data_IF_285882963835
#
_entry.id   IF_285882963835
#
_cell.length_a   1.000
_cell.length_b   1.000
_cell.length_c   1.000
_cell.angle_alpha   90.00
_cell.angle_beta   90.00
_cell.angle_gamma   90.00
#
_symmetry.space_group_name_H-M   'P 1'
#
loop_
_entity.id
_entity.type
_entity.pdbx_description
1 polymer ?
#
# COMPACT_ATOMS: atom_id res chain seq x y z
N UNK A 1 -9.41 -8.86 -17.85
CA UNK A 1 -7.70 -8.53 -17.25
C UNK A 1 -7.18 -9.35 -16.09
N UNK A 2 -6.01 -9.39 -15.41
CA UNK A 2 -5.04 -9.93 -14.90
C UNK A 2 -5.37 -8.95 -13.46
N UNK A 3 -4.95 -9.56 -12.25
CA UNK A 3 -5.23 -8.29 -10.96
C UNK A 3 -3.87 -7.94 -11.81
N UNK A 4 -2.80 -8.52 -11.33
CA UNK A 4 -1.02 -8.23 -11.80
C UNK A 4 -1.39 -6.91 -12.73
N UNK A 5 -2.14 -7.35 -13.69
CA UNK A 5 -2.11 -6.01 -14.44
C UNK A 5 -2.89 -4.74 -14.48
N UNK A 6 -3.54 -4.94 -13.17
CA UNK A 6 -4.84 -3.61 -12.72
C UNK A 6 -3.81 -3.12 -11.96
N UNK A 7 -3.16 -3.76 -10.86
CA UNK A 7 -2.31 -3.07 -9.90
C UNK A 7 -1.33 -2.50 -10.26
N UNK A 8 -0.73 -2.63 -11.41
CA UNK A 8 0.55 -1.21 -11.59
C UNK A 8 0.63 -0.49 -11.55
N UNK A 9 1.55 0.29 -11.04
CA UNK A 9 3.24 -0.45 -10.83
C UNK A 9 3.01 -1.14 -9.62
N UNK A 10 2.30 -1.64 -8.77
CA UNK A 10 2.54 -2.44 -7.56
C UNK A 10 2.67 -3.84 -8.29
N UNK A 11 3.63 -5.01 -7.44
CA UNK A 11 4.18 -6.60 -8.26
C UNK A 11 3.66 -7.35 -7.14
N UNK A 12 2.63 -8.17 -7.94
CA UNK A 12 2.18 -9.04 -7.18
C UNK A 12 3.30 -10.63 -6.82
N UNK A 13 3.79 -11.08 -5.65
CA UNK A 13 4.78 -11.68 -5.68
C UNK A 13 4.04 -12.94 -4.81
N UNK A 14 4.05 -14.26 -5.15
CA UNK A 14 3.73 -15.28 -4.89
C UNK A 14 5.04 -16.09 -4.18
N UNK A 15 4.57 -16.48 -2.82
CA UNK A 15 6.15 -17.44 -3.03
C UNK A 15 5.79 -19.14 -1.74
N UNK A 16 6.65 -19.73 -2.26
CA UNK A 16 6.60 -21.10 -2.36
C UNK A 16 6.11 -21.94 -1.29
N UNK A 17 6.09 -21.14 0.12
CA UNK A 17 5.07 -21.19 1.15
C UNK A 17 4.05 -21.22 1.13
N UNK A 18 3.44 -20.85 -0.08
CA UNK A 18 1.82 -20.34 0.08
C UNK A 18 1.51 -19.06 0.24
N UNK A 19 2.53 -18.10 1.10
CA UNK A 19 2.32 -16.96 1.09
C UNK A 19 2.13 -15.79 -0.20
N UNK A 20 1.24 -14.95 -0.12
CA UNK A 20 1.53 -13.73 -1.38
C UNK A 20 1.72 -12.58 -0.67
N UNK A 21 2.75 -11.99 -1.20
CA UNK A 21 3.09 -10.31 -1.05
C UNK A 21 2.82 -10.14 -2.42
N UNK A 22 2.40 -8.35 -2.24
CA UNK A 22 2.75 -7.00 -3.14
C UNK A 22 4.05 -5.93 -2.68
N UNK A 23 4.74 -5.55 -3.43
CA UNK A 23 5.59 -4.61 -3.10
C UNK A 23 5.39 -3.84 -4.28
N UNK A 24 6.26 -2.19 -3.82
CA UNK A 24 6.54 -1.50 -4.74
C UNK A 24 7.89 -0.40 -4.48
N UNK A 25 8.54 -0.72 -5.34
CA UNK A 25 9.87 0.21 -5.64
C UNK A 25 9.64 1.76 -4.98
N UNK A 26 10.12 2.06 -3.97
CA UNK A 26 10.07 3.91 -3.83
C UNK A 26 10.24 4.43 -4.65
N UNK A 27 9.83 5.72 -4.86
CA UNK A 27 9.75 7.10 -5.85
C UNK A 27 9.80 6.51 -7.40
N UNK A 28 8.77 5.32 -7.58
CA UNK A 28 8.13 4.62 -8.67
C UNK A 28 7.20 5.16 -9.02
N UNK A 29 6.10 5.52 -8.08
CA UNK A 29 4.74 5.82 -8.20
C UNK A 29 4.02 7.21 -6.79
N UNK A 30 3.43 8.21 -7.56
CA UNK A 30 2.78 8.86 -6.36
C UNK A 30 4.14 9.50 -5.87
N UNK A 31 5.58 9.34 -5.99
CA UNK A 31 5.86 9.71 -4.34
C UNK A 31 5.77 11.86 -4.23
N UNK A 32 5.65 11.97 -4.83
CA UNK A 32 5.27 13.63 -5.31
C UNK A 32 4.60 13.53 -3.93
N UNK A 33 3.28 13.08 -3.91
CA UNK A 33 2.40 13.39 -3.13
C UNK A 33 2.85 13.53 -1.02
N UNK A 34 4.11 12.75 -1.12
CA UNK A 34 4.32 12.56 0.70
C UNK A 34 5.25 13.94 0.82
N UNK A 35 4.83 14.83 -0.38
CA UNK A 35 5.96 16.10 -0.37
C UNK A 35 5.33 17.07 0.56
N UNK A 36 3.76 16.97 0.27
CA UNK A 36 2.85 17.98 1.23
C UNK A 36 2.71 17.70 2.56
N UNK A 37 3.41 16.29 3.36
CA UNK A 37 3.92 16.14 4.67
C UNK A 37 5.00 16.05 4.77
N UNK A 38 6.30 16.42 3.97
CA UNK A 38 7.39 16.49 4.45
C UNK A 38 8.08 17.54 5.69
N UNK A 39 7.20 18.32 5.88
CA UNK A 39 7.51 18.89 7.35
C UNK A 39 7.32 18.28 8.35
N UNK A 40 6.52 17.18 8.31
CA UNK A 40 6.01 16.19 9.28
C UNK A 40 7.22 15.19 9.71
N UNK A 41 8.04 14.98 8.61
CA UNK A 41 8.75 13.77 8.35
C UNK A 41 8.38 12.90 7.37
N UNK A 42 7.64 12.64 6.73
CA UNK A 42 7.17 12.06 5.36
C UNK A 42 8.06 12.07 4.08
N UNK A 43 9.01 11.19 4.00
CA UNK A 43 9.87 10.84 2.44
C UNK A 43 9.34 10.42 1.07
N UNK A 44 7.64 9.73 1.87
CA UNK A 44 7.37 9.04 0.20
C UNK A 44 8.39 7.32 0.35
N UNK A 45 8.82 7.17 1.53
CA UNK A 45 9.69 5.62 1.61
C UNK A 45 8.52 4.76 1.90
N UNK A 46 8.80 3.45 2.21
CA UNK A 46 8.15 1.94 1.82
C UNK A 46 7.20 2.08 3.43
N UNK A 47 8.13 2.46 4.39
CA UNK A 47 7.03 2.97 5.89
C UNK A 47 5.83 3.50 5.68
N UNK A 48 6.37 4.89 4.87
CA UNK A 48 5.15 6.28 4.66
C UNK A 48 4.14 5.83 3.29
N UNK A 49 3.95 4.63 2.30
CA UNK A 49 3.30 3.92 2.35
C UNK A 49 2.43 2.97 3.17
N UNK A 50 3.32 1.91 3.96
CA UNK A 50 2.79 1.49 4.95
C UNK A 50 1.37 1.83 5.82
N UNK A 51 2.15 3.08 6.43
CA UNK A 51 1.20 4.08 7.16
C UNK A 51 -0.30 4.63 6.48
N UNK A 52 -0.02 4.88 4.98
CA UNK A 52 -1.56 5.11 3.91
C UNK A 52 -2.37 3.95 3.77
N UNK A 53 -1.64 2.55 3.57
CA UNK A 53 -2.34 1.67 3.70
C UNK A 53 -2.86 0.98 4.78
N UNK A 54 -2.26 1.07 5.45
CA UNK A 54 -2.94 0.64 7.18
C UNK A 54 -3.95 1.45 7.44
N UNK A 55 -4.08 3.14 7.19
CA UNK A 55 -5.10 3.79 7.21
C UNK A 55 -6.58 3.67 5.92
N UNK A 56 -5.94 2.99 4.93
CA UNK A 56 -6.85 2.75 3.99
C UNK A 56 -7.43 1.26 4.27
N UNK A 57 -6.80 0.57 5.02
CA UNK A 57 -7.30 -0.67 5.60
C UNK A 57 -8.57 -0.72 6.49
N UNK A 58 -8.23 0.51 7.23
CA UNK A 58 -8.75 0.38 8.52
C UNK A 58 -10.17 1.36 8.51
N UNK A 59 -10.40 1.79 7.23
CA UNK A 59 -11.45 2.60 7.17
C UNK A 59 -12.18 1.75 5.90
N UNK A 60 -11.79 1.69 4.97
CA UNK A 60 -12.62 1.05 3.98
C UNK A 60 -12.34 -0.56 3.80
N UNK A 61 -11.58 -1.38 4.52
CA UNK A 61 -11.71 -2.67 4.64
C UNK A 61 -10.81 -3.35 5.91
N UNK A 62 -11.35 -2.99 7.26
CA UNK A 62 -11.70 -3.09 8.02
C UNK A 62 -11.51 -4.91 8.66
N UNK A 63 -12.35 -5.77 7.63
CA UNK A 63 -12.12 -7.12 8.02
C UNK A 63 -10.71 -7.66 7.85
N UNK A 64 -9.95 -6.57 6.89
CA UNK A 64 -8.63 -7.19 6.04
C UNK A 64 -7.56 -6.80 7.60
N UNK A 65 -7.62 -6.10 8.22
CA UNK A 65 -6.40 -5.51 8.88
C UNK A 65 -6.08 -6.59 10.03
N UNK A 66 -6.64 -7.46 10.12
CA UNK A 66 -5.44 -8.89 10.67
C UNK A 66 -5.55 -9.17 9.96
N UNK A 67 -5.57 -9.48 8.61
CA UNK A 67 -5.43 -10.97 7.88
C UNK A 67 -3.87 -10.08 6.71
N UNK A 68 -3.98 -8.84 6.49
CA UNK A 68 -2.90 -8.23 5.59
C UNK A 68 -1.92 -7.48 6.75
N UNK A 69 -0.91 -7.86 7.03
CA UNK A 69 0.55 -7.50 7.25
C UNK A 69 1.46 -6.63 6.51
N UNK A 70 1.98 -5.96 7.27
CA UNK A 70 3.26 -4.81 6.49
C UNK A 70 4.82 -5.75 6.96
N UNK A 71 5.44 -5.52 5.69
CA UNK A 71 6.97 -5.85 5.98
C UNK A 71 7.78 -4.36 5.12
N UNK A 72 7.59 -3.29 5.34
CA UNK A 72 7.84 -2.15 3.95
C UNK A 72 9.21 -2.11 5.10
N UNK A 73 10.51 -1.78 3.74
CA UNK A 73 11.74 -0.79 3.88
C UNK A 73 11.74 0.25 3.73
N UNK A 74 12.57 1.05 3.64
CA UNK A 74 13.09 2.64 3.75
C UNK A 74 12.89 2.44 1.44
N UNK A 75 13.69 1.84 1.11
CA UNK A 75 13.71 1.52 -0.50
C UNK A 75 11.75 0.92 -0.82
N UNK A 76 11.19 0.47 -0.21
CA UNK A 76 10.19 -0.74 -0.59
C UNK A 76 8.76 -0.87 -0.12
N UNK A 77 7.67 -0.22 -0.70
CA UNK A 77 6.79 -1.15 0.58
C UNK A 77 6.80 -2.22 0.88
N UNK A 78 6.08 -3.15 1.56
CA UNK A 78 5.41 -4.43 1.48
C UNK A 78 4.29 -4.96 2.37
N UNK A 79 3.20 -5.47 1.26
CA UNK A 79 2.01 -5.90 2.26
C UNK A 79 2.47 -7.61 1.63
N UNK A 80 1.69 -8.03 2.81
CA UNK A 80 1.62 -9.95 2.65
C UNK A 80 0.60 -9.99 3.12
N UNK A 81 0.07 -11.72 2.99
CA UNK A 81 -1.02 -12.20 3.72
C UNK A 81 -0.51 -14.08 2.78
N UNK A 82 -1.33 -14.73 4.01
CA UNK A 82 -1.23 -16.67 3.23
C UNK A 82 -2.61 -16.10 2.68
N UNK A 83 -3.82 -15.41 2.27
CA UNK A 83 -4.40 -15.49 1.92
C UNK A 83 -4.79 -14.61 0.02
N UNK A 84 -3.99 -15.03 -0.55
CA UNK A 84 -3.98 -14.63 -1.87
C UNK A 84 -5.64 -13.58 -2.47
N UNK A 85 -6.36 -14.10 -2.07
CA UNK A 85 -8.24 -13.29 -2.32
C UNK A 85 -8.02 -12.19 -1.25
N UNK A 86 -7.46 -11.97 -0.28
CA UNK A 86 -7.46 -10.87 0.09
C UNK A 86 -6.13 -9.60 0.14
N UNK A 87 -4.62 -10.43 -0.41
CA UNK A 87 -4.24 -9.31 -0.82
C UNK A 87 -4.45 -8.91 -2.34
N UNK A 88 -5.72 -9.65 -3.26
CA UNK A 88 -5.91 -9.01 -4.22
C UNK A 88 -6.86 -8.17 -4.26
N UNK A 89 -7.74 -8.82 -3.26
CA UNK A 89 -8.78 -7.13 -2.82
C UNK A 89 -8.60 -6.18 -2.43
N UNK A 90 -7.19 -6.13 -1.27
CA UNK A 90 -6.75 -4.65 -0.84
C UNK A 90 -5.91 -4.50 -1.89
N UNK A 91 -5.05 -5.03 -2.70
CA UNK A 91 -4.52 -3.89 -3.38
C UNK A 91 -5.48 -3.64 -4.95
N UNK A 92 -6.66 -4.43 -5.06
CA UNK A 92 -7.49 -3.28 -6.09
C UNK A 92 -8.43 -2.61 -5.62
N UNK A 93 -8.33 -2.32 -4.37
CA UNK A 93 -9.26 -1.14 -3.62
C UNK A 93 -8.07 -0.18 -3.18
N UNK A 94 -7.10 0.05 -2.76
CA UNK A 94 -5.91 0.61 -2.70
C UNK A 94 -5.64 1.35 -3.92
N UNK A 95 -5.17 -0.11 -5.20
CA UNK A 95 -4.85 0.72 -6.40
C UNK A 95 -5.95 2.10 -6.90
N UNK A 96 -7.05 1.68 -6.54
CA UNK A 96 -8.22 2.68 -7.00
C UNK A 96 -7.84 3.83 -6.22
N UNK A 97 -7.92 3.66 -4.80
CA UNK A 97 -7.80 5.10 -3.74
C UNK A 97 -6.21 5.65 -4.58
N UNK A 98 -5.50 4.71 -4.65
CA UNK A 98 -4.40 5.87 -5.20
C UNK A 98 -4.31 6.63 -6.21
N UNK A 99 -5.27 6.58 -7.37
CA UNK A 99 -5.41 7.11 -8.70
C UNK A 99 -6.02 8.01 -8.67
N UNK A 100 -7.20 8.54 -7.42
CA UNK A 100 -7.94 9.72 -6.86
C UNK A 100 -6.86 10.26 -6.16
N UNK A 101 -6.62 11.19 -6.61
CA UNK A 101 -5.04 12.65 -6.03
C UNK A 101 -6.21 12.85 -4.28
N UNK A 102 -7.84 12.70 -4.78
CA UNK A 102 -8.10 13.67 -3.65
C UNK A 102 -8.33 12.57 -2.06
N UNK A 103 -8.61 11.26 -2.95
CA UNK A 103 -8.85 10.25 -1.70
C UNK A 103 -7.44 9.79 -0.96
N UNK A 104 -6.36 9.42 -2.01
CA UNK A 104 -4.35 9.38 -0.86
C UNK A 104 -4.54 10.29 -0.37
N UNK A 105 -4.75 11.78 -0.89
CA UNK A 105 -4.10 12.46 0.19
C UNK A 105 -5.01 12.89 1.35
N UNK A 106 -6.01 12.82 1.54
CA UNK A 106 -7.30 12.33 2.47
C UNK A 106 -6.79 11.01 3.22
N UNK A 107 -6.09 10.15 2.51
CA UNK A 107 -5.54 8.79 3.55
C UNK A 107 -4.46 9.26 4.33
N UNK A 108 -3.65 9.96 3.16
CA UNK A 108 -1.99 10.74 3.62
C UNK A 108 -2.44 11.85 4.94
N UNK A 109 -3.42 12.31 4.88
CA UNK A 109 -3.36 13.43 6.27
C UNK A 109 -3.66 12.57 7.38
N UNK A 110 -4.06 11.68 7.27
CA UNK A 110 -4.22 10.62 8.53
C UNK A 110 -3.63 9.43 9.36
N UNK A 111 -2.21 9.54 7.88
CA UNK A 111 -1.34 8.38 8.15
C UNK A 111 -0.30 8.93 9.09
N UNK A 112 -0.51 8.07 10.22
CA UNK A 112 0.87 8.73 10.94
C UNK A 112 2.24 8.00 10.57
N UNK A 113 3.52 8.41 10.98
CA UNK A 113 5.01 8.43 10.77
C UNK A 113 4.87 6.64 11.89
N UNK A 114 5.69 5.57 11.18
CA UNK A 114 6.19 4.35 11.60
C UNK A 114 7.50 4.33 12.23
#
# INVERSE_FOLDING_TARGET
MNVAEKIKPFLLVEHDSGNVSVILNVGTYKAEIFQSRADEGFEGNGYDWGSVAAVFLEERMPHLVDIVRFDSEADMFCAYSDKKEAIESFMMGFKDACEDDVVIRDLLSRAELD
#
